data_IF_306012150850
#
_entry.id   IF_306012150850
#
_cell.length_a   1.000
_cell.length_b   1.000
_cell.length_c   1.000
_cell.angle_alpha   90.00
_cell.angle_beta   90.00
_cell.angle_gamma   90.00
#
_symmetry.space_group_name_H-M   'P 1'
#
loop_
_entity.id
_entity.type
_entity.pdbx_description
1 polymer ?
#
# COMPACT_ATOMS: atom_id res chain seq x y z
N UNK A 1 18.51 21.68 -8.07
CA UNK A 1 17.78 21.22 -7.22
C UNK A 1 16.90 20.49 -7.93
N UNK A 2 16.54 19.27 -7.68
CA UNK A 2 15.68 18.21 -7.72
C UNK A 2 14.47 18.88 -6.97
N UNK A 3 12.92 19.12 -7.80
CA UNK A 3 11.59 19.14 -6.74
C UNK A 3 10.91 18.02 -7.11
N UNK A 4 10.19 17.71 -5.85
CA UNK A 4 9.02 16.70 -5.71
C UNK A 4 7.87 17.05 -5.61
N UNK A 5 6.86 16.14 -6.36
CA UNK A 5 5.21 15.90 -6.26
C UNK A 5 5.38 14.88 -4.91
N UNK A 6 4.11 15.26 -4.33
CA UNK A 6 3.61 14.30 -3.69
C UNK A 6 1.99 13.76 -3.85
N UNK A 7 2.12 12.60 -3.88
CA UNK A 7 0.40 12.05 -3.53
C UNK A 7 0.21 10.87 -2.57
N UNK A 8 -1.42 11.52 -2.43
CA UNK A 8 -1.88 9.86 -0.78
C UNK A 8 -2.84 9.39 -1.62
N UNK A 9 -2.44 7.89 -2.02
CA UNK A 9 -3.80 7.31 -2.22
C UNK A 9 -4.12 6.31 -1.47
N UNK A 10 -6.07 6.35 -1.20
CA UNK A 10 -6.71 5.23 -0.62
C UNK A 10 -7.15 3.70 -1.31
N UNK A 11 -6.70 2.72 -0.60
CA UNK A 11 -7.42 1.73 -1.43
C UNK A 11 -8.01 0.66 -0.49
N UNK A 12 -9.33 0.75 -1.10
CA UNK A 12 -10.29 0.01 0.17
C UNK A 12 -10.42 -1.40 0.26
N UNK A 13 -10.38 -1.84 1.49
CA UNK A 13 -10.33 -3.07 1.73
C UNK A 13 -10.74 -4.17 0.41
N UNK A 14 -11.86 -3.61 0.32
CA UNK A 14 -12.56 -4.56 -1.08
C UNK A 14 -11.88 -5.06 -2.21
N UNK A 15 -10.90 -3.81 -2.63
CA UNK A 15 -10.34 -4.38 -3.46
C UNK A 15 -8.78 -5.27 -3.11
N UNK A 16 -8.41 -5.43 -1.76
CA UNK A 16 -8.18 -6.27 -1.29
C UNK A 16 -8.67 -7.45 -0.70
N UNK A 17 -9.36 -8.50 -1.53
CA UNK A 17 -10.05 -9.43 -0.68
C UNK A 17 -10.11 -10.08 0.78
N UNK A 18 -8.92 -9.96 1.16
CA UNK A 18 -8.81 -10.35 2.63
C UNK A 18 -7.37 -9.90 3.18
N UNK A 19 -7.49 -8.25 2.92
CA UNK A 19 -6.75 -7.78 3.92
C UNK A 19 -6.83 -7.34 4.96
N UNK A 20 -7.13 -8.69 5.77
CA UNK A 20 -7.74 -7.95 6.96
C UNK A 20 -6.44 -8.80 7.93
N UNK A 21 -6.18 -7.30 8.38
CA UNK A 21 -4.70 -6.83 9.53
C UNK A 21 -5.45 -7.24 10.58
N UNK A 22 -5.00 -8.50 10.66
CA UNK A 22 -5.08 -9.39 12.03
C UNK A 22 -3.59 -8.98 13.07
N UNK A 23 -4.15 -7.36 13.58
CA UNK A 23 -3.65 -7.06 14.72
C UNK A 23 -4.17 -7.47 15.67
N UNK A 24 -3.47 -8.29 16.44
CA UNK A 24 -3.45 -8.90 18.43
C UNK A 24 -4.34 -7.14 18.87
N UNK A 25 -4.80 -7.81 19.91
CA UNK A 25 -5.53 -6.54 20.52
C UNK A 25 -3.87 -5.96 21.08
N UNK A 26 -2.56 -6.25 21.37
CA UNK A 26 -1.40 -5.94 21.70
C UNK A 26 -0.87 -5.01 20.84
N UNK A 27 -1.32 -5.17 19.19
CA UNK A 27 -0.93 -4.04 18.32
C UNK A 27 0.21 -4.84 17.61
N UNK A 28 0.26 -6.00 17.43
CA UNK A 28 1.39 -6.77 16.77
C UNK A 28 0.84 -7.60 15.66
N UNK A 29 1.46 -7.03 14.69
CA UNK A 29 0.93 -7.26 12.91
C UNK A 29 1.94 -8.23 12.81
N UNK A 30 1.78 -9.59 12.41
CA UNK A 30 2.32 -10.98 11.62
C UNK A 30 2.31 -11.05 10.54
N UNK A 31 3.23 -10.61 9.49
CA UNK A 31 3.26 -10.49 8.05
C UNK A 31 3.13 -12.43 7.69
N UNK A 32 2.83 -13.11 8.52
CA UNK A 32 2.34 -14.57 8.19
C UNK A 32 0.89 -14.97 7.21
N UNK A 33 -0.31 -14.28 7.01
CA UNK A 33 -1.08 -14.12 6.92
C UNK A 33 -1.85 -13.35 5.85
N UNK A 34 -0.99 -12.74 4.86
CA UNK A 34 -0.95 -12.31 3.56
C UNK A 34 -1.41 -13.31 2.58
N UNK A 35 -2.91 -13.63 1.80
CA UNK A 35 -2.47 -14.44 0.84
C UNK A 35 -1.95 -14.03 0.03
N UNK A 36 -1.52 -14.99 -1.45
CA UNK A 36 -0.63 -15.33 -2.44
C UNK A 36 -1.10 -14.09 -3.83
N UNK A 37 -2.22 -14.14 -2.99
CA UNK A 37 -3.22 -13.28 -4.44
C UNK A 37 -3.20 -12.02 -4.12
N UNK A 38 -3.39 -11.31 -2.87
CA UNK A 38 -2.73 -10.10 -2.00
C UNK A 38 -1.84 -9.45 -2.52
N UNK A 39 -0.49 -10.25 -2.76
CA UNK A 39 0.95 -10.11 -2.94
C UNK A 39 0.79 -9.25 -4.20
N UNK A 40 -0.23 -10.04 -5.13
CA UNK A 40 -0.12 -9.83 -6.86
C UNK A 40 -1.19 -8.97 -6.50
N UNK A 41 -1.82 -8.42 -6.33
CA UNK A 41 -2.56 -6.83 -6.79
C UNK A 41 -1.70 -5.41 -5.75
N UNK A 42 -1.13 -5.83 -4.79
CA UNK A 42 -0.13 -4.78 -4.38
C UNK A 42 1.29 -4.65 -5.25
N UNK A 43 1.84 -6.05 -5.74
CA UNK A 43 2.31 -5.71 -7.06
C UNK A 43 2.24 -4.71 -8.39
N UNK A 44 0.93 -5.33 -8.90
CA UNK A 44 0.25 -4.39 -9.74
C UNK A 44 -0.06 -2.99 -9.23
N UNK A 45 -0.36 -2.45 -8.24
CA UNK A 45 -0.28 -1.36 -7.68
C UNK A 45 1.08 -0.39 -7.74
N UNK A 46 2.20 -1.40 -6.88
CA UNK A 46 3.30 -0.81 -6.90
C UNK A 46 4.06 -0.59 -8.24
N UNK A 47 3.87 -1.15 -9.38
CA UNK A 47 4.17 -2.04 -10.60
C UNK A 47 3.49 -0.54 -11.18
N UNK A 48 2.42 -0.21 -11.80
CA UNK A 48 1.32 1.08 -12.16
C UNK A 48 1.77 2.42 -11.87
N UNK A 49 1.90 2.38 -10.67
CA UNK A 49 2.78 3.68 -9.96
C UNK A 49 4.22 3.79 -10.48
N UNK A 50 5.13 2.56 -10.34
CA UNK A 50 6.35 2.86 -10.97
C UNK A 50 6.48 3.01 -12.33
N UNK A 51 5.90 2.64 -13.38
CA UNK A 51 5.51 3.15 -14.49
C UNK A 51 5.09 4.67 -15.03
N UNK A 52 4.35 5.54 -13.75
CA UNK A 52 3.94 6.88 -13.90
C UNK A 52 5.40 7.31 -13.18
N UNK A 53 6.47 6.72 -12.92
CA UNK A 53 7.35 7.68 -12.51
C UNK A 53 7.14 7.84 -10.60
N UNK A 54 6.13 7.74 -9.86
CA UNK A 54 5.92 7.41 -8.76
C UNK A 54 7.20 6.64 -7.91
N UNK A 55 7.07 6.56 -6.81
CA UNK A 55 8.12 6.57 -5.61
C UNK A 55 7.12 6.02 -4.73
N UNK A 56 6.69 4.71 -3.89
CA UNK A 56 6.94 4.43 -2.65
C UNK A 56 7.60 5.16 -1.50
N UNK A 57 6.88 5.53 -0.86
CA UNK A 57 7.71 6.69 0.32
C UNK A 57 7.14 5.39 1.83
N UNK A 58 5.75 5.62 1.89
CA UNK A 58 5.21 4.51 2.98
C UNK A 58 3.90 3.91 2.89
N UNK A 59 3.79 3.08 3.40
CA UNK A 59 2.13 2.56 3.04
C UNK A 59 1.49 2.13 4.94
N UNK A 60 0.45 2.76 5.29
CA UNK A 60 -0.44 2.21 6.50
C UNK A 60 -1.55 0.78 6.13
N UNK A 61 -1.30 0.17 6.58
CA UNK A 61 -2.75 -0.96 6.26
C UNK A 61 -3.64 -0.42 7.60
N UNK A 62 -4.92 -0.67 7.74
CA UNK A 62 -5.99 -0.68 8.55
C UNK A 62 -6.86 -1.35 7.95
N UNK A 63 -8.39 -1.37 9.09
CA UNK A 63 -9.51 -2.24 8.69
C UNK A 63 -10.15 -1.85 7.34
N UNK A 64 -10.23 -0.71 7.04
CA UNK A 64 -10.92 0.10 6.12
C UNK A 64 -9.99 0.02 4.84
N UNK A 65 -8.85 -0.49 4.65
CA UNK A 65 -8.07 -0.44 3.66
C UNK A 65 -6.62 -0.16 3.52
N UNK A 66 -6.06 0.58 2.54
CA UNK A 66 -5.04 1.00 3.02
C UNK A 66 -4.70 2.44 2.42
N UNK A 67 -3.47 3.11 2.83
CA UNK A 67 -3.12 4.52 2.66
C UNK A 67 -1.94 4.41 2.17
N UNK A 68 -1.62 4.69 1.16
CA UNK A 68 -0.34 4.69 0.19
C UNK A 68 0.00 6.20 0.01
N UNK A 69 1.65 6.60 0.54
CA UNK A 69 2.26 7.68 0.46
C UNK A 69 3.29 7.88 -0.83
N UNK A 70 3.42 8.66 -2.06
CA UNK A 70 4.47 8.69 -3.03
C UNK A 70 4.81 9.80 -3.12
N UNK A 71 5.90 9.58 -4.20
CA UNK A 71 6.89 10.75 -4.23
C UNK A 71 6.86 10.76 -5.82
N UNK A 72 7.08 11.78 -6.72
CA UNK A 72 7.98 11.80 -7.99
C UNK A 72 8.72 12.96 -8.41
N UNK A 73 9.72 12.96 -8.95
CA UNK A 73 10.51 13.96 -9.55
C UNK A 73 9.76 15.17 -10.05
N UNK A 74 10.08 16.14 -10.31
CA UNK A 74 9.15 17.21 -11.50
C UNK A 74 10.34 17.76 -11.83
#
# INVERSE_FOLDING_TARGET
MVRFEYEITTHPAEEFSKLIYFCSDQGECALNDLPPNQMKGLVKLLNQRGDEGWELIEIFFGKDGIVAFWKREV
#
